data_IF_911882834051
#
_entry.id   IF_911882834051
#
_cell.length_a   1.000
_cell.length_b   1.000
_cell.length_c   1.000
_cell.angle_alpha   90.00
_cell.angle_beta   90.00
_cell.angle_gamma   90.00
#
_symmetry.space_group_name_H-M   'P 1'
#
loop_
_entity.id
_entity.type
_entity.pdbx_description
1 polymer ?
#
# COMPACT_ATOMS: atom_id res chain seq x y z
N UNK A 1 5.42 4.11 10.36
CA UNK A 1 5.96 3.74 11.02
C UNK A 1 7.07 4.00 11.91
N UNK A 2 7.86 4.64 10.96
CA UNK A 2 9.10 5.60 11.81
C UNK A 2 8.49 7.35 11.51
N UNK A 3 8.18 7.16 10.68
CA UNK A 3 7.03 8.77 11.05
C UNK A 3 6.66 8.78 11.91
N UNK A 4 5.63 8.00 12.28
CA UNK A 4 5.12 7.26 13.81
C UNK A 4 5.54 7.13 14.78
N UNK A 5 6.57 7.95 15.11
CA UNK A 5 7.43 7.52 16.38
C UNK A 5 8.17 6.17 16.41
N UNK A 6 8.03 5.37 15.88
CA UNK A 6 8.96 4.14 15.98
C UNK A 6 10.37 4.23 15.70
N UNK A 7 11.69 3.77 16.53
CA UNK A 7 13.40 3.60 15.91
C UNK A 7 12.86 2.59 14.69
N UNK A 8 13.91 2.81 13.75
CA UNK A 8 13.90 1.70 12.41
C UNK A 8 13.69 -0.28 13.29
N UNK A 9 14.63 -0.24 14.32
CA UNK A 9 14.44 -1.08 14.94
C UNK A 9 13.39 -1.85 14.95
N UNK A 10 12.49 -1.03 15.52
CA UNK A 10 11.12 -1.48 16.40
C UNK A 10 10.27 -1.22 15.08
N UNK A 11 10.15 -0.80 14.07
CA UNK A 11 9.80 -0.43 12.86
C UNK A 11 10.03 -2.36 12.24
N UNK A 12 10.94 -2.35 11.89
CA UNK A 12 11.54 -3.57 11.44
C UNK A 12 11.26 -4.79 12.11
N UNK A 13 11.19 -4.97 13.34
CA UNK A 13 10.90 -5.70 14.18
C UNK A 13 9.10 -5.87 14.38
N UNK A 14 8.15 -4.72 14.02
CA UNK A 14 6.86 -5.40 13.70
C UNK A 14 6.82 -6.03 12.25
N UNK A 15 7.57 -5.81 10.78
CA UNK A 15 7.52 -6.72 10.03
C UNK A 15 8.10 -8.37 10.08
N UNK A 16 7.46 -8.79 9.21
CA UNK A 16 7.29 -10.67 9.23
C UNK A 16 7.27 -10.90 7.70
N UNK A 17 8.53 -11.51 7.27
CA UNK A 17 8.74 -11.87 5.87
C UNK A 17 8.50 -13.06 6.08
N UNK A 18 7.93 -13.46 4.94
CA UNK A 18 7.89 -15.47 4.82
C UNK A 18 7.96 -15.50 3.31
N UNK A 19 9.16 -15.72 2.85
CA UNK A 19 9.30 -16.39 1.34
C UNK A 19 9.13 -17.53 1.42
N UNK A 20 9.16 -18.21 -0.02
CA UNK A 20 8.82 -19.47 -0.68
C UNK A 20 9.52 -20.52 0.36
N UNK A 21 11.16 -20.38 1.07
CA UNK A 21 12.02 -21.04 1.87
C UNK A 21 11.03 -20.63 3.25
N UNK A 22 10.12 -20.05 4.02
CA UNK A 22 9.54 -19.81 4.74
C UNK A 22 10.02 -18.68 5.84
N UNK A 23 9.65 -18.23 7.03
CA UNK A 23 10.06 -17.28 7.71
C UNK A 23 11.25 -17.13 7.85
N UNK A 24 11.71 -15.48 7.04
CA UNK A 24 13.32 -15.18 6.63
C UNK A 24 13.83 -14.92 8.33
N UNK A 25 14.95 -16.11 8.66
CA UNK A 25 15.64 -16.21 9.76
C UNK A 25 17.04 -16.22 9.32
N UNK A 26 17.92 -16.27 10.73
CA UNK A 26 19.43 -15.81 10.46
C UNK A 26 20.34 -17.26 10.12
N UNK A 27 19.37 -18.28 10.22
CA UNK A 27 20.68 -19.70 9.72
C UNK A 27 20.03 -19.79 8.17
N UNK A 28 19.44 -18.59 7.34
CA UNK A 28 19.08 -19.14 6.07
C UNK A 28 20.18 -18.72 4.77
N UNK A 29 20.62 -18.95 4.16
CA UNK A 29 22.24 -18.74 3.31
C UNK A 29 21.08 -17.80 2.07
N UNK A 30 22.29 -16.64 1.81
CA UNK A 30 21.65 -16.53 0.52
C UNK A 30 20.59 -15.50 0.48
N UNK A 31 19.98 -15.21 2.01
CA UNK A 31 19.71 -13.99 1.48
C UNK A 31 19.46 -12.89 1.20
N UNK A 32 18.79 -11.91 0.34
CA UNK A 32 19.40 -10.29 -0.32
C UNK A 32 20.06 -9.55 0.89
N UNK A 33 20.40 -8.38 0.41
CA UNK A 33 20.74 -7.04 1.70
C UNK A 33 19.64 -6.50 1.96
N UNK A 34 18.68 -6.13 1.33
CA UNK A 34 17.35 -5.59 1.51
C UNK A 34 16.58 -6.80 2.43
N UNK A 35 16.84 -8.24 2.58
CA UNK A 35 16.21 -9.16 3.44
C UNK A 35 16.40 -9.29 5.08
N UNK A 36 17.91 -8.97 5.23
CA UNK A 36 18.70 -9.34 5.97
C UNK A 36 18.17 -8.68 7.49
N UNK A 37 17.63 -6.91 7.32
CA UNK A 37 17.09 -6.58 8.52
C UNK A 37 15.71 -7.29 9.04
N UNK A 38 15.33 -8.07 8.44
CA UNK A 38 14.02 -8.46 8.89
C UNK A 38 14.01 -10.28 9.15
N UNK A 39 15.33 -10.84 8.84
CA UNK A 39 15.62 -12.20 9.50
C UNK A 39 15.74 -11.99 10.49
N UNK A 40 14.82 -12.86 11.74
CA UNK A 40 14.30 -13.56 12.81
C UNK A 40 15.51 -14.09 13.55
N UNK A 41 16.14 -13.83 14.57
CA UNK A 41 16.61 -14.80 15.39
C UNK A 41 16.42 -15.59 15.11
N UNK A 42 16.79 -17.39 14.70
CA UNK A 42 16.31 -18.51 15.15
C UNK A 42 15.60 -18.78 16.50
N UNK A 43 17.03 -18.63 17.39
CA UNK A 43 16.05 -18.68 18.70
C UNK A 43 14.83 -18.86 18.95
N UNK A 44 14.41 -17.17 18.56
CA UNK A 44 13.61 -16.90 18.81
C UNK A 44 11.82 -17.61 17.92
N UNK A 45 12.22 -18.29 17.36
CA UNK A 45 11.31 -19.02 16.63
C UNK A 45 11.45 -20.81 16.41
N UNK A 46 12.65 -21.07 16.43
CA UNK A 46 12.72 -22.70 17.35
C UNK A 46 11.90 -23.22 17.27
N UNK A 47 10.61 -22.94 18.14
CA UNK A 47 9.47 -24.00 18.97
C UNK A 47 8.58 -23.53 17.78
N UNK A 48 8.42 -22.94 16.69
CA UNK A 48 7.45 -22.60 15.35
C UNK A 48 7.56 -23.52 14.51
N UNK A 49 8.84 -24.30 14.51
CA UNK A 49 8.96 -25.54 13.54
C UNK A 49 8.75 -26.31 13.90
N UNK A 50 7.17 -26.42 13.69
CA UNK A 50 6.77 -28.21 14.36
C UNK A 50 6.87 -29.46 13.91
N UNK A 51 7.82 -29.21 12.81
CA UNK A 51 7.97 -30.08 11.58
C UNK A 51 9.20 -30.65 11.75
N UNK A 52 10.14 -29.92 12.09
CA UNK A 52 12.04 -29.80 12.73
C UNK A 52 12.63 -29.86 11.72
N UNK A 53 11.86 -29.21 10.75
CA UNK A 53 12.76 -29.09 8.76
C UNK A 53 13.28 -27.45 8.66
N UNK A 54 13.68 -27.19 9.81
CA UNK A 54 13.61 -25.75 9.57
C UNK A 54 13.02 -24.42 9.19
N UNK A 55 11.95 -25.01 8.46
CA UNK A 55 11.06 -24.03 7.84
C UNK A 55 9.75 -23.52 8.97
N UNK A 56 9.16 -22.43 9.04
CA UNK A 56 8.17 -21.90 9.32
C UNK A 56 7.22 -21.37 8.90
N UNK A 57 6.11 -21.78 8.42
CA UNK A 57 5.42 -21.61 7.39
C UNK A 57 4.46 -20.35 7.37
N UNK A 58 3.67 -19.81 6.85
CA UNK A 58 3.33 -18.48 7.04
C UNK A 58 2.07 -18.60 7.49
N UNK A 59 1.57 -20.18 7.98
CA UNK A 59 0.51 -20.23 9.00
C UNK A 59 0.66 -20.05 10.34
N UNK A 60 2.18 -20.87 10.45
CA UNK A 60 2.49 -21.08 12.02
C UNK A 60 2.74 -19.29 12.35
N UNK A 61 3.62 -18.62 11.36
CA UNK A 61 3.97 -16.99 11.81
C UNK A 61 2.32 -15.91 12.05
N UNK A 62 0.91 -16.32 11.08
CA UNK A 62 0.16 -15.71 11.27
C UNK A 62 -0.43 -15.98 12.62
N UNK A 63 -0.48 -17.61 12.53
CA UNK A 63 -1.01 -18.10 14.20
C UNK A 63 -0.44 -17.11 15.25
N UNK A 64 0.58 -17.20 15.02
CA UNK A 64 1.50 -17.00 16.56
C UNK A 64 1.71 -15.54 16.79
N UNK A 65 1.67 -14.61 15.92
CA UNK A 65 1.97 -13.44 15.24
C UNK A 65 0.91 -12.36 15.55
N UNK A 66 -0.25 -13.19 15.21
CA UNK A 66 -1.76 -12.29 14.43
C UNK A 66 -1.64 -10.66 13.96
N UNK A 67 -1.01 -10.65 13.13
CA UNK A 67 -0.53 -9.77 12.49
C UNK A 67 -1.86 -8.88 12.02
N UNK A 68 -1.38 -7.57 12.20
CA UNK A 68 -2.94 -6.86 11.67
C UNK A 68 -3.07 -6.52 9.95
N UNK A 69 -2.11 -6.57 8.97
CA UNK A 69 -2.06 -6.39 8.02
C UNK A 69 -1.28 -7.38 7.27
N UNK A 70 -1.85 -8.24 6.19
CA UNK A 70 -1.16 -9.49 5.74
C UNK A 70 -1.08 -8.83 4.40
N UNK A 71 0.12 -8.88 4.01
CA UNK A 71 0.56 -8.51 2.67
C UNK A 71 1.25 -9.23 1.53
N UNK A 72 0.72 -9.50 0.43
CA UNK A 72 0.86 -10.71 -0.60
C UNK A 72 1.49 -10.15 -1.65
N UNK A 73 2.96 -10.26 -1.89
CA UNK A 73 3.40 -9.99 -3.69
C UNK A 73 4.17 -11.27 -4.13
N UNK A 74 4.11 -12.48 -3.52
CA UNK A 74 3.95 -13.41 -4.39
C UNK A 74 4.36 -13.95 -5.49
N UNK A 75 3.31 -13.63 -5.97
CA UNK A 75 2.47 -14.13 -7.49
C UNK A 75 2.20 -15.60 -7.79
N UNK A 76 2.14 -16.04 -6.30
CA UNK A 76 1.98 -17.33 -6.31
C UNK A 76 0.21 -17.47 -5.87
N UNK A 77 -0.97 -18.04 -6.53
CA UNK A 77 -1.96 -17.77 -6.37
C UNK A 77 -2.37 -18.42 -4.92
N UNK A 78 -3.43 -18.02 -4.24
CA UNK A 78 -4.12 -18.98 -3.53
C UNK A 78 -3.15 -19.15 -2.13
N UNK A 79 -2.17 -18.95 -2.00
CA UNK A 79 -1.02 -18.64 -0.47
C UNK A 79 -1.93 -18.12 0.29
N UNK A 80 -2.99 -17.53 0.46
CA UNK A 80 -3.67 -16.73 1.76
C UNK A 80 -4.89 -18.13 1.78
N UNK A 81 -4.38 -19.29 2.00
CA UNK A 81 -5.85 -20.03 2.26
C UNK A 81 -6.59 -19.91 3.66
N UNK A 82 -7.60 -20.44 3.57
CA UNK A 82 -9.04 -20.54 4.71
C UNK A 82 -8.30 -20.74 5.69
N UNK A 83 -7.73 -21.15 6.32
CA UNK A 83 -6.63 -21.42 7.29
C UNK A 83 -5.80 -20.21 8.24
N UNK A 84 -4.72 -19.83 7.36
CA UNK A 84 -4.70 -18.80 7.35
C UNK A 84 -5.08 -17.23 7.95
N UNK A 85 -6.13 -17.03 6.65
CA UNK A 85 -7.23 -15.82 7.18
C UNK A 85 -7.90 -16.30 8.72
N UNK A 86 -8.45 -17.11 8.78
CA UNK A 86 -9.42 -17.34 9.76
C UNK A 86 -8.14 -17.66 10.96
N UNK A 87 -6.45 -17.79 10.72
CA UNK A 87 -6.31 -17.37 12.50
C UNK A 87 -5.83 -16.46 12.31
N UNK A 88 -5.69 -14.75 11.57
CA UNK A 88 -5.66 -13.76 11.57
C UNK A 88 -6.53 -13.21 12.06
N UNK A 89 -7.75 -13.63 11.34
CA UNK A 89 -9.44 -13.02 12.29
C UNK A 89 -9.63 -13.46 13.62
N UNK A 90 -8.87 -14.18 13.68
CA UNK A 90 -9.00 -14.87 15.61
C UNK A 90 -8.50 -14.21 16.48
N UNK A 91 -7.38 -12.89 15.98
CA UNK A 91 -6.70 -12.40 16.51
C UNK A 91 -6.95 -11.00 16.32
N UNK A 92 -7.06 -10.81 15.03
CA UNK A 92 -7.53 -9.11 15.03
C UNK A 92 -9.11 -9.10 14.19
N UNK A 93 -10.07 -8.06 14.93
CA UNK A 93 -11.45 -7.70 14.83
C UNK A 93 -11.80 -7.43 13.75
N UNK A 94 -10.40 -6.44 12.64
CA UNK A 94 -10.21 -6.07 10.95
C UNK A 94 -9.07 -6.30 10.73
N UNK A 95 -8.96 -7.12 10.49
CA UNK A 95 -7.83 -7.78 9.34
C UNK A 95 -7.45 -7.03 7.96
N UNK A 96 -6.51 -6.54 7.88
CA UNK A 96 -6.55 -5.85 6.42
C UNK A 96 -5.50 -7.16 5.97
N UNK A 97 -5.76 -7.53 4.42
CA UNK A 97 -5.55 -8.41 3.50
C UNK A 97 -5.43 -7.90 2.22
N UNK A 98 -4.49 -7.83 1.87
CA UNK A 98 -3.71 -6.97 0.66
C UNK A 98 -3.02 -8.06 -0.35
N UNK A 99 -3.95 -9.17 -1.24
CA UNK A 99 -3.53 -9.67 -2.25
C UNK A 99 -2.85 -9.04 -3.21
N UNK A 100 -1.79 -8.27 -3.66
CA UNK A 100 -1.41 -7.18 -4.35
C UNK A 100 -0.59 -7.87 -5.57
N UNK A 101 -0.76 -9.61 -5.91
CA UNK A 101 -0.05 -10.16 -7.13
C UNK A 101 -1.05 -9.87 -8.28
N UNK A 102 -0.19 -9.35 -9.41
CA UNK A 102 -0.91 -9.21 -10.54
C UNK A 102 -0.66 -10.47 -11.36
N UNK A 103 -1.33 -10.78 -12.91
CA UNK A 103 -2.85 -10.60 -12.95
C UNK A 103 -3.61 -11.18 -12.09
N UNK A 104 -4.78 -11.14 -12.17
CA UNK A 104 -5.92 -11.79 -11.36
C UNK A 104 -5.45 -13.36 -11.35
N UNK A 105 -5.15 -13.93 -11.98
CA UNK A 105 -5.02 -15.34 -11.58
C UNK A 105 -3.63 -15.51 -10.56
N UNK A 106 -2.78 -14.80 -10.64
CA UNK A 106 -1.77 -15.23 -9.58
C UNK A 106 -2.15 -14.30 -8.33
N UNK A 107 -3.28 -13.54 -7.84
CA UNK A 107 -3.80 -13.43 -6.99
C UNK A 107 -3.74 -14.21 -5.69
N UNK A 108 -2.96 -14.09 -4.20
CA UNK A 108 -2.92 -14.62 -2.90
C UNK A 108 -4.16 -15.32 -2.79
N UNK A 109 -5.41 -14.54 -2.82
CA UNK A 109 -6.61 -15.03 -2.29
C UNK A 109 -7.59 -14.06 -2.90
N UNK A 110 -8.75 -14.83 -3.02
CA UNK A 110 -9.90 -14.25 -4.12
C UNK A 110 -10.65 -13.44 -2.68
N UNK A 111 -11.38 -11.48 -3.11
CA UNK A 111 -11.84 -11.17 -2.09
C UNK A 111 -13.33 -11.32 -1.93
N UNK A 112 -14.04 -12.49 -2.45
CA UNK A 112 -15.08 -13.13 -1.93
C UNK A 112 -14.63 -14.25 -1.02
N UNK A 113 -13.69 -15.07 -1.71
CA UNK A 113 -13.78 -16.09 -0.12
C UNK A 113 -13.26 -15.55 1.03
N UNK A 114 -11.98 -14.28 1.29
CA UNK A 114 -11.57 -13.38 2.34
C UNK A 114 -12.84 -12.93 2.99
N UNK A 115 -13.32 -12.38 2.63
CA UNK A 115 -14.82 -12.00 3.08
C UNK A 115 -15.70 -13.13 3.93
N UNK A 116 -16.01 -13.94 3.14
CA UNK A 116 -16.58 -14.74 3.72
C UNK A 116 -15.82 -16.05 4.55
N UNK A 117 -14.81 -15.92 4.68
CA UNK A 117 -13.95 -16.49 5.87
C UNK A 117 -13.83 -15.78 6.76
N UNK A 118 -14.21 -14.52 6.78
CA UNK A 118 -13.80 -13.36 7.98
C UNK A 118 -15.60 -12.45 8.54
N UNK A 119 -16.15 -13.14 7.99
CA UNK A 119 -17.95 -12.61 7.83
C UNK A 119 -18.10 -11.03 7.48
N UNK A 120 -17.01 -10.71 7.18
CA UNK A 120 -16.75 -9.81 6.10
C UNK A 120 -16.19 -8.99 7.08
N UNK A 121 -15.56 -9.10 8.21
CA UNK A 121 -14.55 -8.23 9.05
C UNK A 121 -13.51 -7.44 8.56
N UNK A 122 -13.01 -8.43 6.96
CA UNK A 122 -11.92 -8.13 6.43
C UNK A 122 -12.17 -6.15 5.77
N UNK A 123 -11.01 -5.82 5.85
CA UNK A 123 -10.74 -4.76 5.24
C UNK A 123 -10.00 -5.29 3.81
N UNK A 124 -9.81 -5.20 2.51
CA UNK A 124 -9.19 -5.55 1.46
C UNK A 124 -8.57 -4.55 0.30
N UNK A 125 -7.60 -4.79 -0.13
CA UNK A 125 -7.45 -3.87 -1.34
C UNK A 125 -6.69 -5.19 -2.38
N UNK A 126 -6.60 -5.35 -3.29
CA UNK A 126 -6.22 -6.20 -4.38
C UNK A 126 -5.41 -5.02 -5.37
N UNK A 127 -4.00 -5.77 -6.16
CA UNK A 127 -3.22 -5.56 -6.76
C UNK A 127 -4.27 -5.26 -8.13
N UNK A 128 -5.03 -6.43 -8.94
CA UNK A 128 -5.92 -6.67 -10.01
C UNK A 128 -7.31 -5.98 -9.61
N UNK A 129 -8.02 -5.18 -10.56
CA UNK A 129 -9.26 -4.84 -10.04
C UNK A 129 -10.42 -6.27 -9.98
N UNK A 130 -11.26 -5.81 -8.94
CA UNK A 130 -12.12 -6.78 -8.47
C UNK A 130 -13.82 -6.13 -8.41
N UNK A 131 -14.45 -7.04 -9.00
CA UNK A 131 -16.03 -6.09 -8.49
C UNK A 131 -16.56 -6.25 -7.19
N UNK A 132 -17.11 -5.23 -6.70
CA UNK A 132 -17.58 -5.52 -5.37
C UNK A 132 -18.74 -7.00 -5.08
N UNK A 133 -18.53 -7.39 -3.77
CA UNK A 133 -19.00 -8.42 -3.22
C UNK A 133 -19.87 -8.26 -2.29
N UNK A 134 -20.63 -8.81 -2.65
CA UNK A 134 -22.03 -8.61 -2.16
C UNK A 134 -21.77 -10.07 -0.38
N UNK A 135 -21.81 -9.37 0.57
CA UNK A 135 -21.76 -9.69 2.06
C UNK A 135 -22.98 -9.31 3.25
N UNK A 136 -23.95 -10.78 3.19
CA UNK A 136 -25.04 -11.07 3.99
C UNK A 136 -26.10 -9.29 3.36
N UNK A 137 -26.51 -9.19 2.10
CA UNK A 137 -27.20 -8.15 1.59
C UNK A 137 -26.40 -6.79 1.23
N UNK A 138 -24.87 -6.69 1.82
CA UNK A 138 -24.60 -5.38 1.62
C UNK A 138 -23.54 -5.46 0.86
N UNK A 139 -23.51 -4.62 -0.44
CA UNK A 139 -22.16 -4.23 -1.13
C UNK A 139 -21.15 -3.88 -0.48
N UNK A 140 -20.11 -4.22 -0.59
CA UNK A 140 -18.67 -4.44 -0.25
C UNK A 140 -17.68 -3.67 -1.17
N UNK A 141 -17.50 -2.37 -1.56
CA UNK A 141 -16.51 -2.62 -2.48
C UNK A 141 -14.76 -3.26 -2.39
N UNK A 142 -14.53 -3.26 -3.38
CA UNK A 142 -12.58 -3.82 -3.18
C UNK A 142 -11.85 -2.49 -4.10
N UNK A 143 -11.10 -2.58 -3.12
CA UNK A 143 -10.68 -1.36 -3.13
C UNK A 143 -9.07 -1.81 -4.18
N UNK A 144 -8.49 -1.45 -5.33
CA UNK A 144 -7.59 -1.55 -6.10
C UNK A 144 -6.58 -0.68 -5.69
N UNK A 145 -5.63 -1.57 -4.88
CA UNK A 145 -3.81 -0.71 -4.62
C UNK A 145 -3.48 -0.63 -5.86
N UNK A 146 -3.41 0.43 -6.55
CA UNK A 146 -2.17 1.18 -7.80
C UNK A 146 -1.40 1.65 -7.55
N UNK A 147 -0.46 2.09 -8.22
CA UNK A 147 0.35 2.97 -8.32
C UNK A 147 -0.04 4.47 -8.86
N UNK A 148 -1.61 4.59 -9.32
CA UNK A 148 -2.45 5.49 -9.58
C UNK A 148 -2.68 6.56 -8.95
N UNK A 149 -2.80 5.63 -7.51
CA UNK A 149 -2.99 6.71 -6.56
C UNK A 149 -1.75 7.60 -5.89
N UNK A 150 -0.93 7.33 -6.50
CA UNK A 150 0.79 7.87 -5.63
C UNK A 150 1.44 8.47 -6.65
N UNK A 151 1.78 7.87 -7.68
CA UNK A 151 2.71 8.56 -8.47
C UNK A 151 2.10 10.00 -9.33
N UNK A 152 1.32 10.21 -9.96
CA UNK A 152 0.70 11.29 -10.58
C UNK A 152 0.82 12.41 -9.71
N UNK A 153 0.57 11.98 -8.37
CA UNK A 153 0.22 13.22 -7.29
C UNK A 153 1.69 13.51 -7.17
N UNK A 154 2.81 12.62 -7.14
CA UNK A 154 3.82 12.93 -6.35
C UNK A 154 4.82 13.40 -7.22
N UNK A 155 4.37 13.05 -8.92
CA UNK A 155 5.45 13.86 -10.13
C UNK A 155 4.46 15.50 -10.24
N UNK A 156 3.37 15.59 -9.86
CA UNK A 156 2.28 16.55 -10.18
C UNK A 156 3.34 17.70 -8.93
N UNK A 157 3.31 17.60 -7.50
CA UNK A 157 3.97 18.11 -6.86
C UNK A 157 5.56 18.50 -7.34
N UNK A 158 6.12 17.53 -7.48
CA UNK A 158 7.95 17.56 -7.28
C UNK A 158 7.62 18.85 -8.91
N UNK A 159 6.95 18.72 -9.74
CA UNK A 159 7.30 19.45 -10.87
C UNK A 159 6.60 20.68 -10.56
N UNK A 160 5.31 21.17 -9.88
CA UNK A 160 4.86 22.42 -9.53
C UNK A 160 5.55 22.79 -8.96
N UNK A 161 6.39 22.82 -8.32
CA UNK A 161 7.47 23.64 -7.17
C UNK A 161 9.07 23.12 -7.83
N UNK A 162 9.10 22.36 -8.35
CA UNK A 162 10.40 22.71 -8.83
C UNK A 162 11.35 21.63 -7.82
N UNK A 163 10.71 21.58 -7.41
CA UNK A 163 11.97 20.82 -6.15
C UNK A 163 13.22 19.51 -6.54
N UNK A 164 14.04 19.75 -6.02
CA UNK A 164 15.56 19.19 -6.50
C UNK A 164 15.68 17.79 -5.66
N UNK A 165 14.89 17.66 -5.15
CA UNK A 165 15.08 16.15 -4.77
C UNK A 165 13.59 15.48 -3.83
N UNK A 166 13.45 14.15 -4.08
CA UNK A 166 12.27 13.36 -3.57
C UNK A 166 12.45 13.35 -2.40
N UNK A 167 12.36 13.40 -1.38
CA UNK A 167 12.63 12.89 0.23
C UNK A 167 11.38 11.56 0.33
N UNK A 168 11.67 10.83 2.12
CA UNK A 168 11.16 9.61 2.37
C UNK A 168 10.06 10.48 2.99
N UNK A 169 9.76 11.56 3.40
CA UNK A 169 8.94 12.37 4.66
C UNK A 169 8.25 12.94 2.95
N UNK A 170 8.06 13.38 2.04
CA UNK A 170 7.33 13.71 1.08
C UNK A 170 6.55 12.20 0.26
N UNK A 171 7.17 11.37 0.44
CA UNK A 171 6.31 10.27 0.25
C UNK A 171 5.62 9.80 1.14
N UNK A 172 6.17 9.67 2.63
CA UNK A 172 5.09 9.90 3.94
C UNK A 172 4.01 10.74 3.85
N UNK A 173 4.05 12.10 3.57
CA UNK A 173 3.25 12.77 3.27
C UNK A 173 2.07 12.83 2.03
N UNK A 174 2.65 11.99 1.22
CA UNK A 174 1.63 11.40 -0.24
C UNK A 174 0.73 9.85 0.65
N UNK A 175 1.48 9.14 1.01
CA UNK A 175 0.81 8.02 1.97
C UNK A 175 -0.39 8.49 2.85
N UNK A 176 0.01 9.81 3.43
CA UNK A 176 -1.19 10.03 4.14
C UNK A 176 -2.04 11.04 3.78
N UNK A 177 -1.91 11.23 2.73
CA UNK A 177 -3.43 12.49 1.87
C UNK A 177 -3.77 11.15 1.34
N UNK A 178 -3.13 10.12 0.94
CA UNK A 178 -4.56 9.18 0.45
C UNK A 178 -5.46 8.55 1.89
N UNK A 179 -4.64 8.14 2.82
CA UNK A 179 -4.84 7.88 3.21
C UNK A 179 -6.36 8.65 4.44
N UNK A 180 -5.96 9.56 4.44
CA UNK A 180 -7.28 10.63 4.93
C UNK A 180 -8.54 10.80 3.68
N UNK A 181 -8.10 10.54 2.51
CA UNK A 181 -9.01 11.02 1.57
C UNK A 181 -9.65 9.58 1.88
N UNK A 182 -9.30 8.60 1.84
CA UNK A 182 -9.74 7.16 1.90
C UNK A 182 -10.60 7.24 3.34
N UNK A 183 -10.12 7.22 4.19
CA UNK A 183 -11.18 7.95 5.71
C UNK A 183 -12.04 8.91 5.88
N UNK A 184 -12.10 9.98 4.55
CA UNK A 184 -13.63 10.59 4.22
C UNK A 184 -14.07 9.70 3.52
N UNK A 185 -14.10 8.46 2.99
CA UNK A 185 -15.18 7.72 2.01
C UNK A 185 -16.11 7.36 2.71
N UNK A 186 -17.51 7.31 3.07
CA UNK A 186 -18.41 5.83 3.90
C UNK A 186 -18.94 4.94 2.80
N UNK A 187 -17.87 4.38 2.31
CA UNK A 187 -18.50 2.94 1.26
C UNK A 187 -17.63 2.34 1.81
N UNK A 188 -16.70 2.40 2.55
CA UNK A 188 -15.70 1.87 3.62
C UNK A 188 -15.06 0.97 2.86
N UNK A 189 -14.22 1.42 1.33
CA UNK A 189 -12.80 1.33 0.89
C UNK A 189 -11.90 1.98 1.75
N UNK A 190 -10.76 0.63 1.45
CA UNK A 190 -9.28 1.25 2.38
C UNK A 190 -8.47 2.23 1.35
N UNK A 191 -8.71 3.06 -0.44
CA UNK A 191 -8.58 3.69 -0.47
C UNK A 191 -9.38 4.70 -1.42
N UNK A 192 -9.30 5.61 -1.83
CA UNK A 192 -10.30 6.10 -3.43
C UNK A 192 -10.38 5.17 -4.17
N UNK A 193 -11.91 5.25 -5.04
CA UNK A 193 -12.05 5.09 -6.39
C UNK A 193 -10.93 5.52 -7.01
N UNK A 194 -10.60 4.52 -8.04
CA UNK A 194 -9.62 4.73 -9.08
C UNK A 194 -9.85 5.71 -9.92
N UNK A 195 -11.39 5.46 -10.29
CA UNK A 195 -12.06 7.06 -11.06
C UNK A 195 -11.90 7.94 -10.55
N UNK A 196 -11.43 8.49 -9.03
CA UNK A 196 -10.99 9.74 -8.38
C UNK A 196 -9.85 10.09 -8.73
N UNK A 197 -8.41 8.89 -9.27
CA UNK A 197 -7.35 9.09 -9.51
C UNK A 197 -7.16 10.56 -9.94
N UNK A 198 -7.53 11.65 -10.44
CA UNK A 198 -7.17 12.85 -11.01
C UNK A 198 -7.26 13.87 -9.70
N UNK A 199 -8.30 13.28 -8.46
CA UNK A 199 -8.77 14.90 -7.76
C UNK A 199 -7.62 13.91 -6.61
N UNK A 200 -7.30 12.87 -6.17
CA UNK A 200 -6.38 12.11 -5.41
C UNK A 200 -5.18 12.94 -5.56
N UNK A 201 -4.78 12.90 -7.28
CA UNK A 201 -3.54 13.03 -7.36
C UNK A 201 -3.01 14.61 -7.07
N UNK A 202 -4.00 15.75 -7.56
CA UNK A 202 -4.21 16.93 -6.68
C UNK A 202 -3.64 16.88 -5.32
N UNK A 203 -4.31 16.56 -4.48
CA UNK A 203 -4.53 16.21 -3.02
C UNK A 203 -2.92 15.67 -2.52
N UNK A 204 -2.69 14.61 -3.76
CA UNK A 204 -1.03 14.39 -2.71
C UNK A 204 -0.42 15.15 -3.43
N UNK A 205 -0.62 16.09 -4.94
CA UNK A 205 0.83 16.82 -5.29
C UNK A 205 0.92 18.38 -4.25
N UNK A 206 -0.29 18.48 -3.54
CA UNK A 206 -0.09 19.91 -2.87
C UNK A 206 0.70 18.99 -1.58
N UNK A 207 0.49 17.71 -0.80
CA UNK A 207 0.78 17.19 0.10
C UNK A 207 2.65 17.43 0.10
N UNK A 208 2.94 16.82 -0.98
CA UNK A 208 4.24 16.60 -1.83
C UNK A 208 5.15 17.98 -1.75
N UNK A 209 3.72 19.24 -2.51
CA UNK A 209 4.82 20.09 -2.51
C UNK A 209 5.18 20.85 -1.73
N UNK A 210 3.89 20.93 -0.69
CA UNK A 210 4.36 21.52 0.86
C UNK A 210 5.39 21.05 1.30
N UNK A 211 5.58 19.96 1.99
CA UNK A 211 7.07 18.99 2.24
C UNK A 211 8.50 19.28 1.85
N UNK A 212 8.04 19.56 0.20
CA UNK A 212 9.28 20.32 -0.18
C UNK A 212 9.62 21.12 -0.23
N UNK A 213 8.88 21.94 0.13
CA UNK A 213 8.92 23.60 0.47
C UNK A 213 9.63 23.75 1.67
N UNK A 214 8.86 23.04 2.64
CA UNK A 214 9.09 22.91 4.41
C UNK A 214 10.36 22.33 4.51
N UNK A 215 11.07 21.61 3.89
CA UNK A 215 12.16 21.23 3.48
C UNK A 215 13.15 21.60 3.22
N UNK A 216 13.08 22.80 2.61
CA UNK A 216 14.22 23.38 1.25
C UNK A 216 14.72 22.88 0.39
N UNK A 217 13.86 21.92 -0.28
CA UNK A 217 13.73 20.87 -1.58
C UNK A 217 13.63 22.27 -3.01
N UNK A 218 12.56 22.93 -2.31
CA UNK A 218 11.91 24.20 -3.14
C UNK A 218 12.30 25.49 -2.74
N UNK A 219 12.08 26.50 -3.48
CA UNK A 219 11.84 27.79 -3.00
C UNK A 219 10.70 27.93 -2.43
N UNK A 220 11.07 29.19 -1.09
CA UNK A 220 9.56 29.16 -0.47
C UNK A 220 8.50 29.88 -1.60
N UNK A 221 7.44 29.02 -0.56
CA UNK A 221 6.07 29.49 -1.07
C UNK A 221 4.88 29.69 -0.69
N UNK A 222 3.51 29.88 -0.44
CA UNK A 222 2.29 29.77 0.26
C UNK A 222 1.95 28.79 -0.08
N UNK A 223 0.86 28.25 0.52
CA UNK A 223 -0.18 27.28 0.34
C UNK A 223 -1.30 28.10 -1.46
N UNK A 224 -1.16 29.28 -1.25
CA UNK A 224 -2.08 29.54 -2.58
C UNK A 224 -1.10 29.37 -4.11
N UNK A 225 -0.33 29.81 -3.62
CA UNK A 225 0.94 29.58 -4.51
C UNK A 225 1.09 28.54 -5.14
N UNK A 226 1.53 27.73 -4.16
CA UNK A 226 1.61 25.81 -4.64
C UNK A 226 0.29 25.72 -5.48
N UNK A 227 -0.91 25.61 -4.78
CA UNK A 227 -2.40 25.51 -5.31
C UNK A 227 -1.91 25.81 -6.73
N UNK A 228 -1.92 27.25 -7.09
CA UNK A 228 -1.61 27.82 -8.38
C UNK A 228 -0.71 27.39 -9.28
N UNK A 229 0.29 26.93 -8.69
CA UNK A 229 1.32 26.12 -9.52
C UNK A 229 0.91 24.55 -9.89
N UNK A 230 0.14 24.29 -9.00
CA UNK A 230 -0.39 22.75 -9.39
C UNK A 230 -1.19 23.08 -10.32
N UNK A 231 -1.88 24.18 -10.18
CA UNK A 231 -3.10 23.99 -11.22
C UNK A 231 -2.34 24.54 -13.06
N UNK A 232 -1.09 24.92 -12.61
CA UNK A 232 -0.74 25.60 -13.83
C UNK A 232 -0.08 24.33 -14.66
N UNK A 233 0.34 23.27 -14.10
CA UNK A 233 1.22 22.42 -14.60
C UNK A 233 0.39 21.23 -14.87
N UNK A 234 -0.97 20.78 -13.87
CA UNK A 234 -1.70 20.18 -14.22
C UNK A 234 -2.55 20.04 -15.84
N UNK A 235 -2.00 19.00 -16.80
CA UNK A 235 -2.41 19.25 -18.22
C UNK A 235 -4.13 18.35 -17.79
N UNK A 236 -5.12 18.73 -18.89
CA UNK A 236 -5.97 18.69 -19.37
C UNK A 236 -6.14 18.39 -20.43
N UNK A 237 -7.04 16.80 -20.72
CA UNK A 237 -7.36 16.35 -22.20
C UNK A 237 -8.44 17.25 -23.01
N UNK A 238 -7.86 18.48 -23.45
CA UNK A 238 -8.50 19.87 -24.09
C UNK A 238 -7.50 20.10 -25.11
N UNK A 239 -8.56 19.84 -26.44
CA UNK A 239 -7.05 20.41 -27.66
C UNK A 239 -6.96 21.62 -27.82
N UNK A 240 -6.30 22.66 -27.79
CA UNK A 240 -5.91 23.95 -27.98
C UNK A 240 -6.88 24.28 -29.27
N UNK A 241 -7.33 25.00 -29.70
CA UNK A 241 -7.62 25.75 -30.65
C UNK A 241 -5.85 26.03 -31.30
N UNK A 242 -5.63 25.18 -32.26
CA UNK A 242 -4.50 25.68 -33.28
C UNK A 242 -4.99 27.15 -34.18
N UNK A 243 -4.61 28.12 -33.53
CA UNK A 243 -4.56 29.68 -34.76
C UNK A 243 -3.39 28.96 -35.74
N UNK A 244 -4.32 28.57 -37.05
CA UNK A 244 -3.04 28.21 -38.10
C UNK A 244 -3.45 29.13 -38.59
N UNK A 245 -2.45 30.47 -38.84
CA UNK A 245 -2.48 31.53 -39.79
C UNK A 245 -2.47 31.18 -41.12
N UNK A 246 -3.27 30.38 -41.92
CA UNK A 246 -3.09 30.29 -43.44
C UNK A 246 -2.78 30.84 -44.50
N UNK A 247 -2.52 32.64 -44.24
CA UNK A 247 -2.13 33.69 -44.66
C UNK A 247 -0.90 33.82 -44.86
N UNK A 248 -0.01 32.54 -45.67
CA UNK A 248 1.03 32.79 -46.42
C UNK A 248 1.21 31.95 -47.57
#
# INVERSE_FOLDING_TARGET
MVAGGLSEVQAVRRCWLVDRDGLLHDRMQGLASFQQPFARPWDEILEWDDNGDGVVELLDVVSRVGPHALVGVTGQPGVFTEAVIRAQAARVDRPIVLPLSNPTPRAEAIPADVLAWTDGAALIGTGSPFGPVDVRGRSVPIAQVNNVHVFPGVGLGVVAVSARAVSDEMLTAAATAIGRLAAENDDGGILPPVTESRSVAQHVAFAVAQTAVDQGHAEPMTDDEITARIAQVSWSPVYRELDIDLTS
#
